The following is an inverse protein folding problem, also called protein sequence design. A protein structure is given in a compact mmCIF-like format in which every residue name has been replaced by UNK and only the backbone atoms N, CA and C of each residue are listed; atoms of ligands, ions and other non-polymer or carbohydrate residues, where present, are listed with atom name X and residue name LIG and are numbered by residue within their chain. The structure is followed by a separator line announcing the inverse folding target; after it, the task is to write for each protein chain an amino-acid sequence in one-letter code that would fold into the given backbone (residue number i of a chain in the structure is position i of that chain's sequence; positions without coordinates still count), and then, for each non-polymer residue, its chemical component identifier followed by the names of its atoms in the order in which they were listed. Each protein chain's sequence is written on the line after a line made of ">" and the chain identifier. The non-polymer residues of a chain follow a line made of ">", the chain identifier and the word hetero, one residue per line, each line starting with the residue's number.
data_IF_922665748564
#
_entry.id   IF_922665748564
#
_cell.length_a   1.000
_cell.length_b   1.000
_cell.length_c   1.000
_cell.angle_alpha   90.00
_cell.angle_beta   90.00
_cell.angle_gamma   90.00
#
_symmetry.space_group_name_H-M   'P 1'
#
loop_
_entity.id
_entity.type
_entity.pdbx_description
1 polymer ?
#
# COMPACT_ATOMS: atom_id res chain seq x y z
N UNK A 1 5.39 -5.88 11.85
CA UNK A 1 4.22 -5.60 11.74
C UNK A 1 4.32 -3.76 11.63
N UNK A 2 4.35 -3.07 12.47
CA UNK A 2 3.74 -1.27 12.45
C UNK A 2 4.84 -0.63 11.01
N UNK A 3 5.88 -0.98 11.20
CA UNK A 3 6.83 -0.50 9.81
C UNK A 3 5.97 -0.93 8.94
N UNK A 4 4.89 -1.65 8.43
CA UNK A 4 4.66 -2.43 7.03
C UNK A 4 2.96 -1.26 6.47
N UNK A 5 2.56 -0.63 7.92
CA UNK A 5 1.26 -0.16 7.36
C UNK A 5 1.73 0.77 7.97
N UNK A 6 3.01 1.72 8.48
CA UNK A 6 3.36 3.02 8.22
C UNK A 6 4.31 3.41 6.66
N UNK A 7 4.84 2.49 5.76
CA UNK A 7 4.81 1.95 4.70
C UNK A 7 3.78 2.72 3.51
N UNK A 8 2.66 1.89 4.06
CA UNK A 8 1.82 1.55 3.32
C UNK A 8 1.31 3.17 3.59
N UNK A 9 1.08 3.98 4.54
CA UNK A 9 0.64 5.26 4.74
C UNK A 9 1.68 6.31 4.14
N UNK A 10 2.67 6.30 3.93
CA UNK A 10 3.92 7.01 3.64
C UNK A 10 3.37 7.23 1.65
N UNK A 11 3.59 5.67 1.38
CA UNK A 11 2.78 5.37 -0.08
C UNK A 11 1.43 5.97 -0.81
N UNK A 12 0.60 5.71 0.46
CA UNK A 12 -0.55 6.41 0.11
C UNK A 12 -0.58 7.95 -0.22
N UNK A 13 -0.19 8.75 1.02
CA UNK A 13 0.35 9.66 1.60
C UNK A 13 0.84 10.92 0.41
N UNK A 14 1.91 9.97 -0.31
CA UNK A 14 2.96 10.54 -1.38
C UNK A 14 2.43 10.46 -2.93
N UNK A 15 1.57 9.69 -3.23
CA UNK A 15 1.23 8.92 -3.98
C UNK A 15 2.00 8.37 -4.91
N UNK A 16 2.61 7.34 -4.15
CA UNK A 16 3.57 6.72 -5.19
C UNK A 16 3.28 5.12 -4.72
N UNK A 17 3.18 4.67 -6.12
CA UNK A 17 2.39 3.09 -6.30
C UNK A 17 3.40 2.44 -4.79
N UNK A 18 2.56 1.54 -4.51
CA UNK A 18 2.70 0.45 -3.48
C UNK A 18 3.18 -0.72 -4.35
N UNK A 19 2.88 -1.09 -5.80
CA UNK A 19 3.30 -2.33 -6.46
C UNK A 19 4.40 -1.57 -7.74
N UNK A 20 5.25 -2.62 -7.99
CA UNK A 20 6.16 -2.42 -8.67
C UNK A 20 6.16 -3.37 -9.95
N UNK A 21 6.85 -3.66 -10.70
CA UNK A 21 6.45 -4.82 -12.16
C UNK A 21 6.85 -5.91 -11.64
N UNK A 22 7.16 -6.16 -10.52
CA UNK A 22 7.52 -7.34 -9.89
C UNK A 22 7.26 -7.34 -8.16
N UNK A 23 6.90 -8.08 -7.39
CA UNK A 23 6.80 -7.80 -6.03
C UNK A 23 7.79 -7.47 -5.42
N UNK A 24 9.12 -8.06 -5.74
CA UNK A 24 10.41 -7.81 -5.00
C UNK A 24 11.07 -6.59 -5.15
N UNK A 25 10.50 -6.37 -6.62
CA UNK A 25 10.67 -4.49 -7.44
C UNK A 25 9.79 -3.80 -6.41
N UNK A 26 8.65 -3.75 -6.14
CA UNK A 26 7.92 -2.90 -5.56
C UNK A 26 8.32 -1.58 -4.51
N UNK A 27 7.98 -0.64 -4.44
CA UNK A 27 8.59 0.45 -3.94
C UNK A 27 8.09 -0.07 -2.29
N UNK A 28 6.95 -0.63 -1.70
CA UNK A 28 6.49 -1.14 -0.57
C UNK A 28 8.14 -2.10 0.04
N UNK A 29 8.76 -2.71 -0.79
CA UNK A 29 9.98 -3.94 -0.32
C UNK A 29 10.98 -2.64 -0.22
N UNK A 30 11.35 -2.13 -1.78
CA UNK A 30 12.27 -1.18 -1.70
C UNK A 30 12.38 -0.18 -0.03
N UNK A 31 11.10 0.93 0.16
CA UNK A 31 11.23 1.06 1.36
C UNK A 31 11.16 0.74 2.44
N UNK A 32 10.81 -0.64 2.51
CA UNK A 32 10.93 -1.34 3.96
C UNK A 32 12.31 -1.67 3.80
N UNK A 33 13.57 -2.18 3.02
CA UNK A 33 14.68 -2.10 3.14
C UNK A 33 15.60 -0.89 3.38
N UNK A 34 15.26 0.20 2.93
CA UNK A 34 15.32 1.72 3.21
C UNK A 34 15.39 1.70 4.63
N UNK A 35 13.98 1.44 5.40
CA UNK A 35 13.74 1.46 6.65
C UNK A 35 14.86 0.62 7.62
N UNK A 36 15.31 -0.22 7.43
CA UNK A 36 15.68 -1.59 7.80
C UNK A 36 17.27 -1.51 8.01
N UNK A 37 17.51 -0.38 7.08
CA UNK A 37 19.42 -0.11 6.97
C UNK A 37 19.17 0.70 8.08
N UNK A 38 18.48 1.26 8.68
CA UNK A 38 18.25 2.90 10.26
C UNK A 38 17.39 1.28 11.21
N UNK A 39 16.94 0.35 11.34
CA UNK A 39 16.42 -0.42 12.62
C UNK A 39 17.35 -2.02 12.50
N UNK A 40 17.94 -2.04 13.28
CA UNK A 40 18.47 -3.79 12.92
C UNK A 40 17.30 -4.58 13.76
N UNK A 41 16.48 -4.26 14.68
CA UNK A 41 16.00 -5.01 15.03
C UNK A 41 14.70 -5.36 13.63
N UNK A 42 14.26 -4.54 12.52
CA UNK A 42 13.04 -4.56 11.32
C UNK A 42 14.30 -5.48 10.53
N UNK A 43 15.45 -5.16 10.07
CA UNK A 43 16.86 -5.58 9.58
C UNK A 43 16.86 -6.96 9.59
N UNK A 44 17.07 -7.70 11.45
CA UNK A 44 16.90 -8.77 11.81
C UNK A 44 15.44 -9.48 11.61
N UNK A 45 14.46 -8.92 11.81
CA UNK A 45 13.36 -9.46 11.69
C UNK A 45 13.16 -10.18 9.69
N UNK A 46 13.53 -9.32 9.18
CA UNK A 46 13.33 -9.33 7.58
C UNK A 46 14.34 -10.01 6.76
N UNK A 47 15.24 -10.54 7.29
CA UNK A 47 16.66 -11.41 7.12
C UNK A 47 16.52 -12.51 7.52
N UNK A 48 16.46 -12.46 8.93
CA UNK A 48 16.59 -13.86 9.92
C UNK A 48 14.68 -14.68 10.37
N UNK A 49 13.84 -14.22 10.11
CA UNK A 49 12.91 -14.68 10.18
C UNK A 49 12.27 -15.81 9.48
N UNK A 50 12.64 -17.07 10.37
CA UNK A 50 11.93 -18.40 8.90
C UNK A 50 10.92 -18.28 8.38
N UNK A 51 10.00 -17.59 9.35
CA UNK A 51 8.65 -17.62 8.97
C UNK A 51 7.69 -16.51 7.85
N UNK A 52 7.55 -16.62 6.61
CA UNK A 52 6.74 -16.30 5.58
C UNK A 52 5.57 -15.62 6.45
N UNK A 53 5.13 -16.28 7.64
CA UNK A 53 4.13 -15.86 8.17
C UNK A 53 4.53 -14.38 9.09
N UNK A 54 5.45 -14.79 9.91
CA UNK A 54 6.16 -13.37 10.89
C UNK A 54 6.70 -11.94 10.07
N UNK A 55 6.85 -12.78 8.59
CA UNK A 55 7.16 -11.28 7.78
C UNK A 55 6.55 -10.07 7.45
N UNK A 56 5.21 -10.68 7.84
CA UNK A 56 3.69 -10.17 7.35
C UNK A 56 3.98 -9.68 5.26
N UNK A 57 5.08 -10.07 4.59
CA UNK A 57 5.03 -9.66 3.35
C UNK A 57 4.53 -9.73 2.74
N UNK A 58 3.59 -11.40 2.73
CA UNK A 58 2.98 -12.35 1.74
C UNK A 58 2.17 -11.43 1.07
N UNK A 59 1.47 -11.86 0.26
CA UNK A 59 0.86 -10.95 -1.16
C UNK A 59 -0.53 -10.41 -0.45
N UNK A 60 -0.42 -11.93 -0.03
CA UNK A 60 -2.25 -11.69 1.06
C UNK A 60 -2.44 -10.70 2.08
N UNK A 61 -1.20 -11.30 2.87
CA UNK A 61 -1.79 -9.88 4.18
C UNK A 61 -1.15 -8.98 3.99
N UNK A 62 -0.61 -8.35 2.70
CA UNK A 62 -0.03 -6.61 2.28
C UNK A 62 -1.51 -6.61 1.60
N UNK A 63 -2.05 -7.46 0.69
CA UNK A 63 -3.33 -6.81 0.51
C UNK A 63 -4.76 -6.83 1.44
N UNK A 64 -4.56 -7.61 2.60
CA UNK A 64 -5.65 -7.37 3.80
C UNK A 64 -5.09 -5.82 4.75
N UNK A 65 -3.91 -5.87 4.64
CA UNK A 65 -3.39 -4.70 4.99
C UNK A 65 -3.38 -2.82 4.15
N UNK A 66 -3.78 -3.41 2.92
CA UNK A 66 -3.69 -2.07 2.46
C UNK A 66 -5.32 -1.82 2.38
N UNK A 67 -6.44 -2.66 1.91
CA UNK A 67 -7.79 -2.72 2.63
C UNK A 67 -8.04 -2.22 3.75
N UNK A 68 -7.18 -2.65 5.06
CA UNK A 68 -7.54 -1.83 6.21
C UNK A 68 -6.99 -0.54 6.54
N UNK A 69 -6.39 -0.19 5.92
CA UNK A 69 -5.59 1.21 5.63
C UNK A 69 -6.62 1.93 4.94
N UNK A 70 -7.03 1.59 4.03
CA UNK A 70 -8.16 1.98 2.69
C UNK A 70 -9.72 2.69 3.44
N UNK A 71 -10.10 1.56 4.30
CA UNK A 71 -10.99 1.15 5.25
C UNK A 71 -11.11 2.31 6.23
N UNK A 72 -9.79 2.37 6.82
CA UNK A 72 -9.67 4.00 8.15
C UNK A 72 -9.60 4.89 7.49
N UNK A 73 -8.95 5.03 6.13
CA UNK A 73 -8.98 6.34 5.55
C UNK A 73 -10.38 6.82 5.07
N UNK A 74 -10.86 5.88 4.57
CA UNK A 74 -12.49 6.18 3.79
C UNK A 74 -13.43 6.68 5.29
N UNK A 75 -13.23 5.58 6.36
CA UNK A 75 -14.42 5.76 7.65
C UNK A 75 -14.20 7.57 8.02
N UNK A 76 -12.83 7.63 8.08
CA UNK A 76 -12.46 9.04 8.49
C UNK A 76 -13.05 10.33 7.79
N UNK A 77 -13.08 9.84 6.15
CA UNK A 77 -13.57 10.86 5.23
C UNK A 77 -15.15 10.83 4.99
N UNK A 78 -15.54 9.71 5.23
CA UNK A 78 -17.22 9.34 5.72
C UNK A 78 -17.52 9.71 7.01
N UNK A 79 -16.80 10.23 8.26
CA UNK A 79 -17.39 10.73 9.73
C UNK A 79 -16.76 12.21 9.26
N UNK A 80 -16.17 12.62 8.57
CA UNK A 80 -15.97 14.71 8.03
C UNK A 80 -17.36 14.98 7.69
N UNK A 81 -17.79 13.88 6.22
CA UNK A 81 -18.74 14.56 5.81
C UNK A 81 -19.91 14.08 6.01
N UNK A 82 -20.43 13.58 6.82
CA UNK A 82 -21.43 13.33 7.91
C UNK A 82 -21.38 14.79 9.18
N UNK A 83 -20.42 14.71 9.33
CA UNK A 83 -20.57 15.94 10.28
C UNK A 83 -20.30 17.34 9.51
N UNK A 84 -20.40 17.39 8.47
CA UNK A 84 -20.25 18.53 7.87
C UNK A 84 -21.84 19.07 7.22
N UNK A 85 -22.13 20.46 7.98
CA UNK A 85 -23.46 21.09 6.87
C UNK A 85 -23.60 20.81 5.53
N UNK A 86 -22.98 20.89 4.80
CA UNK A 86 -22.51 20.21 3.44
C UNK A 86 -21.25 19.83 2.77
N UNK A 87 -21.42 19.06 1.98
CA UNK A 87 -19.92 18.78 1.15
C UNK A 87 -20.73 18.74 -0.68
N UNK A 88 -19.63 18.31 -1.47
CA UNK A 88 -19.13 18.38 -2.63
C UNK A 88 -18.60 17.29 -2.55
N UNK A 89 -19.11 16.26 -4.02
CA UNK A 89 -18.01 15.18 -4.82
C UNK A 89 -18.06 15.92 -6.41
N UNK A 90 -16.65 16.17 -6.76
CA UNK A 90 -16.44 15.85 -7.29
C UNK A 90 -16.07 14.79 -8.19
N UNK A 91 -16.40 14.13 -9.30
CA UNK A 91 -16.12 13.22 -10.37
C UNK A 91 -15.34 13.65 -11.15
N UNK A 92 -14.12 13.44 -12.36
CA UNK A 92 -13.95 13.36 -13.51
C UNK A 92 -13.72 12.33 -13.86
N UNK A 93 -14.29 12.18 -15.25
CA UNK A 93 -13.83 11.24 -16.02
C UNK A 93 -13.11 11.42 -17.18
N UNK A 94 -12.42 10.24 -16.81
CA UNK A 94 -11.15 9.83 -18.18
C UNK A 94 -11.88 8.86 -18.79
N UNK A 95 -11.66 8.72 -20.19
CA UNK A 95 -11.97 8.05 -21.05
C UNK A 95 -10.62 7.35 -21.53
N UNK A 96 -10.09 6.31 -21.48
CA UNK A 96 -9.02 5.82 -21.91
C UNK A 96 -9.24 5.26 -23.75
N UNK A 97 -8.58 5.87 -24.59
CA UNK A 97 -8.42 5.79 -25.68
C UNK A 97 -7.92 4.88 -26.13
N UNK A 98 -7.15 3.93 -25.23
CA UNK A 98 -6.10 2.84 -25.49
C UNK A 98 -6.75 1.74 -25.64
N UNK A 99 -7.73 1.38 -27.24
CA UNK A 99 -7.93 -0.40 -27.50
C UNK A 99 -6.70 -1.01 -27.74
N UNK A 100 -6.64 -1.39 -26.79
CA UNK A 100 -5.35 -2.14 -26.97
C UNK A 100 -5.27 -3.17 -25.12
N UNK A 101 -5.97 -4.26 -25.88
CA UNK A 101 -6.17 -5.78 -25.20
C UNK A 101 -4.43 -5.89 -24.18
N UNK A 102 -4.58 -5.47 -23.08
CA UNK A 102 -3.23 -6.14 -22.35
C UNK A 102 -2.99 -7.65 -22.60
N UNK A 103 -3.38 -8.50 -23.25
CA UNK A 103 -3.12 -9.99 -23.39
C UNK A 103 -1.57 -9.85 -23.41
N UNK A 104 -0.94 -10.21 -22.23
CA UNK A 104 0.85 -10.67 -21.83
C UNK A 104 0.48 -12.28 -21.92
N UNK A 105 0.35 -13.14 -22.81
CA UNK A 105 0.51 -13.95 -22.89
C UNK A 105 2.36 -14.61 -22.36
N UNK A 106 2.54 -15.51 -21.35
CA UNK A 106 3.57 -16.02 -21.20
C UNK A 106 3.00 -17.66 -19.97
#
# INVERSE_FOLDING_TARGET
>A
MLQQIDVILLCGRQNIPLRGHVEERSNFMAILHEKANADDILFDHLVFSAASRAKYTSPAIKNELVELCGKDVLNQVIGACKSASCFAVIADEYTDKATKEQHCHN
#
